data_IF_689122852696
#
_entry.id   IF_689122852696
#
_cell.length_a   1.000
_cell.length_b   1.000
_cell.length_c   1.000
_cell.angle_alpha   90.00
_cell.angle_beta   90.00
_cell.angle_gamma   90.00
#
_symmetry.space_group_name_H-M   'P 1'
#
loop_
_entity.id
_entity.type
_entity.pdbx_description
1 polymer ?
#
# COMPACT_ATOMS: atom_id res chain seq x y z
N UNK A 1 -9.23 6.06 -12.59
CA UNK A 1 -9.74 5.71 -11.62
C UNK A 1 -7.76 5.60 -10.42
N UNK A 2 -7.91 6.07 -9.06
CA UNK A 2 -6.24 6.15 -8.59
C UNK A 2 -6.68 4.76 -7.44
N UNK A 3 -5.56 3.73 -7.29
CA UNK A 3 -5.82 3.01 -6.49
C UNK A 3 -4.81 3.19 -5.64
N UNK A 4 -5.58 2.99 -4.18
CA UNK A 4 -4.46 2.81 -2.68
C UNK A 4 -4.50 1.12 -2.18
N UNK A 5 -3.52 0.93 -2.14
CA UNK A 5 -2.93 -0.36 -1.05
C UNK A 5 -2.31 0.31 -0.08
N UNK A 6 -2.10 -0.92 1.24
CA UNK A 6 -1.25 -0.77 1.81
C UNK A 6 0.22 -1.36 1.61
N UNK A 7 1.47 -1.72 2.19
CA UNK A 7 2.77 -2.05 2.64
C UNK A 7 2.39 -3.28 2.87
N UNK A 8 3.63 -4.25 3.08
CA UNK A 8 3.62 -5.42 3.91
C UNK A 8 4.77 -5.49 4.62
N UNK A 9 4.58 -6.31 5.86
CA UNK A 9 5.69 -6.21 6.94
C UNK A 9 6.73 -6.64 6.22
N UNK A 10 6.72 -7.59 5.40
CA UNK A 10 7.73 -8.68 4.55
C UNK A 10 8.35 -8.31 3.50
N UNK A 11 9.47 -8.07 3.53
CA UNK A 11 10.34 -7.33 2.16
C UNK A 11 10.93 -8.47 1.48
N UNK A 12 10.85 -8.42 0.25
CA UNK A 12 12.13 -9.38 -0.84
C UNK A 12 12.90 -8.20 -1.03
N UNK A 13 13.65 -8.72 -1.73
CA UNK A 13 14.65 -8.26 -2.98
C UNK A 13 14.62 -8.57 -4.13
N UNK A 14 14.16 -9.36 -4.92
CA UNK A 14 14.18 -9.67 -6.07
C UNK A 14 13.28 -9.19 -7.15
N UNK A 15 13.41 -9.11 -8.48
CA UNK A 15 12.79 -8.33 -9.45
C UNK A 15 13.35 -8.65 -10.75
N UNK A 16 12.46 -8.46 -11.66
CA UNK A 16 12.65 -9.02 -12.74
C UNK A 16 13.95 -8.10 -13.39
N UNK A 17 14.42 -8.26 -14.13
CA UNK A 17 15.96 -7.41 -14.67
C UNK A 17 15.04 -6.72 -15.87
N UNK A 18 16.04 -5.59 -16.02
CA UNK A 18 15.37 -4.54 -17.24
C UNK A 18 14.45 -3.73 -17.08
N UNK A 19 14.14 -3.66 -15.74
CA UNK A 19 12.44 -3.08 -15.20
C UNK A 19 13.00 -1.72 -14.71
N UNK A 20 12.17 -0.69 -15.32
CA UNK A 20 13.08 0.83 -15.22
C UNK A 20 12.49 1.20 -13.66
N UNK A 21 13.39 1.88 -13.31
CA UNK A 21 13.44 2.34 -11.73
C UNK A 21 12.92 3.80 -11.23
N UNK A 22 12.09 3.97 -10.51
CA UNK A 22 11.84 5.40 -10.56
C UNK A 22 11.94 5.59 -8.73
N UNK A 23 12.57 7.10 -8.32
CA UNK A 23 13.08 7.43 -7.11
C UNK A 23 11.39 8.00 -6.42
N UNK A 24 11.53 7.10 -4.79
CA UNK A 24 10.58 7.97 -4.22
C UNK A 24 10.04 9.08 -4.02
N UNK A 25 8.96 10.24 -4.76
CA UNK A 25 8.69 11.35 -4.19
C UNK A 25 9.34 11.87 -2.51
N UNK A 26 8.84 11.37 -1.66
CA UNK A 26 9.10 11.85 -0.51
C UNK A 26 10.62 11.49 0.13
N UNK A 27 11.55 11.42 -0.62
CA UNK A 27 13.05 11.10 0.00
C UNK A 27 14.05 11.75 1.12
N UNK A 28 13.44 13.01 1.33
CA UNK A 28 14.19 13.66 2.88
C UNK A 28 13.22 13.52 3.61
N UNK A 29 11.41 13.39 3.78
CA UNK A 29 10.86 12.73 5.02
C UNK A 29 11.44 11.34 5.68
N UNK A 30 11.63 10.48 4.29
CA UNK A 30 12.24 9.33 5.10
C UNK A 30 13.40 9.25 5.76
N UNK A 31 14.61 10.12 5.08
CA UNK A 31 15.90 10.20 5.54
C UNK A 31 16.35 10.92 7.04
N UNK A 32 15.13 11.91 7.36
CA UNK A 32 14.31 11.90 8.21
C UNK A 32 14.38 11.24 9.52
N UNK A 33 12.93 10.50 8.69
CA UNK A 33 12.58 9.04 9.93
C UNK A 33 13.53 7.83 10.11
N UNK A 34 14.34 7.91 9.25
CA UNK A 34 15.65 6.65 9.31
C UNK A 34 16.74 7.28 10.43
N UNK A 35 16.67 8.35 10.05
CA UNK A 35 17.78 9.40 11.22
C UNK A 35 17.45 9.17 12.57
N UNK A 36 16.11 9.46 12.53
CA UNK A 36 15.23 9.18 13.74
C UNK A 36 15.22 8.16 14.54
N UNK A 37 15.10 6.62 13.96
CA UNK A 37 15.20 5.77 14.27
C UNK A 37 16.27 4.91 14.88
N UNK A 38 17.19 5.71 13.66
CA UNK A 38 18.73 5.39 14.17
C UNK A 38 19.41 5.78 15.89
N UNK A 39 17.92 6.67 16.24
CA UNK A 39 19.07 7.40 17.48
C UNK A 39 18.70 6.30 19.10
N UNK A 40 17.45 4.78 18.10
CA UNK A 40 17.14 4.36 19.29
C UNK A 40 17.87 2.72 19.36
N UNK A 41 18.25 2.23 20.19
CA UNK A 41 19.11 1.00 20.24
C UNK A 41 18.21 -0.23 19.32
N UNK A 42 18.34 -1.51 19.29
CA UNK A 42 17.96 -2.47 18.82
C UNK A 42 17.05 -2.84 19.74
N UNK A 43 16.86 -2.62 20.52
CA UNK A 43 15.79 -3.17 22.50
C UNK A 43 15.10 -2.55 22.09
N UNK A 44 15.15 -1.09 22.10
CA UNK A 44 14.51 0.20 21.36
C UNK A 44 13.15 -0.38 20.59
N UNK A 45 13.79 -0.39 19.08
CA UNK A 45 13.21 -1.04 18.38
C UNK A 45 12.26 -2.09 18.10
N UNK A 46 13.08 -2.87 18.92
CA UNK A 46 12.04 -4.13 19.33
C UNK A 46 10.73 -4.13 19.83
N UNK A 47 10.97 -3.22 21.66
CA UNK A 47 9.95 -2.56 22.10
C UNK A 47 8.87 -2.11 21.76
N UNK A 48 9.59 -1.18 20.57
CA UNK A 48 8.56 0.21 20.12
C UNK A 48 7.59 -0.76 19.06
N UNK A 49 8.43 -1.82 17.91
CA UNK A 49 7.83 -2.33 16.87
C UNK A 49 7.22 -3.77 17.24
N UNK A 50 7.02 -4.33 18.56
CA UNK A 50 6.86 -5.33 19.00
C UNK A 50 7.38 -6.30 18.45
N UNK A 51 8.62 -6.43 17.97
CA UNK A 51 9.56 -7.71 17.13
C UNK A 51 9.82 -8.54 18.61
N UNK A 52 10.42 -10.00 17.56
CA UNK A 52 10.93 -11.28 17.70
C UNK A 52 12.23 -10.60 18.08
N UNK A 53 13.43 -11.30 18.81
CA UNK A 53 14.71 -11.14 18.57
C UNK A 53 15.54 -11.05 17.80
N UNK A 54 14.90 -11.78 16.34
CA UNK A 54 15.18 -12.13 15.11
C UNK A 54 15.11 -11.21 14.14
N UNK A 55 13.46 -10.38 14.57
CA UNK A 55 13.73 -9.37 13.67
C UNK A 55 13.86 -8.12 14.24
N UNK A 56 14.08 -8.39 15.59
CA UNK A 56 15.16 -6.79 16.08
C UNK A 56 16.26 -6.56 15.34
N UNK A 57 16.93 -7.73 15.46
CA UNK A 57 18.10 -7.47 14.54
C UNK A 57 18.61 -7.41 13.69
N UNK A 58 17.50 -7.94 12.54
CA UNK A 58 17.38 -7.66 11.52
C UNK A 58 17.04 -6.03 11.06
N UNK A 59 15.58 -5.65 12.03
CA UNK A 59 15.07 -4.43 11.46
C UNK A 59 16.51 -3.14 11.79
N UNK A 60 17.15 -3.15 12.99
CA UNK A 60 17.64 -2.78 13.15
C UNK A 60 19.31 -2.75 12.23
N UNK A 61 19.95 -3.56 12.15
CA UNK A 61 20.83 -3.53 10.03
C UNK A 61 20.18 -2.94 9.44
N UNK A 62 18.71 -3.26 8.95
CA UNK A 62 18.26 -2.33 7.67
C UNK A 62 18.67 -1.03 7.86
N UNK A 63 18.16 -0.53 9.24
CA UNK A 63 17.91 0.82 9.24
C UNK A 63 19.77 0.98 9.05
N UNK A 64 20.58 1.08 9.80
CA UNK A 64 21.75 1.34 9.68
C UNK A 64 22.25 0.87 8.23
N UNK A 65 22.09 0.20 7.81
CA UNK A 65 22.24 0.10 6.17
C UNK A 65 21.47 1.32 4.97
N UNK A 66 20.45 1.52 5.60
CA UNK A 66 19.63 2.21 4.71
C UNK A 66 20.45 3.95 4.08
N UNK A 67 20.03 3.90 2.52
CA UNK A 67 20.71 5.37 2.75
C UNK A 67 19.68 5.88 1.39
N UNK A 68 19.47 7.33 1.44
CA UNK A 68 18.39 7.92 0.31
C UNK A 68 18.92 8.22 -1.10
N UNK A 69 19.91 7.52 -0.69
CA UNK A 69 20.90 7.27 -2.16
C UNK A 69 21.49 5.83 -2.33
N UNK A 70 20.55 4.63 -2.34
CA UNK A 70 21.36 3.33 -2.45
C UNK A 70 21.67 3.06 -3.71
N UNK A 71 22.72 2.15 -3.48
CA UNK A 71 23.73 1.77 -4.47
C UNK A 71 23.06 0.96 -5.74
N UNK A 72 23.68 0.45 -6.87
CA UNK A 72 22.86 -0.54 -7.76
C UNK A 72 22.43 -1.78 -6.96
N UNK A 73 21.40 -2.45 -6.75
CA UNK A 73 21.15 -3.91 -6.39
C UNK A 73 20.60 -3.91 -4.57
N UNK A 74 20.80 -2.71 -3.85
CA UNK A 74 20.38 -2.50 -2.74
C UNK A 74 18.88 -2.17 -2.83
N UNK A 75 18.33 -1.32 -3.83
CA UNK A 75 17.37 -1.11 -3.27
C UNK A 75 16.07 -2.11 -4.71
N UNK A 76 14.99 -2.23 -4.87
CA UNK A 76 14.03 -2.77 -5.61
C UNK A 76 12.32 -1.55 -6.08
N UNK A 77 11.66 -2.15 -7.01
CA UNK A 77 10.97 -1.41 -6.99
C UNK A 77 9.81 -1.67 -5.73
N UNK A 78 8.82 -1.52 -5.43
CA UNK A 78 7.83 -1.05 -4.59
C UNK A 78 7.05 -2.12 -4.62
N UNK A 79 6.74 -2.27 -6.22
CA UNK A 79 6.03 -3.24 -6.11
C UNK A 79 5.88 -4.81 -6.14
N UNK A 80 7.60 -4.82 -6.44
CA UNK A 80 8.63 -6.55 -6.16
C UNK A 80 8.92 -6.07 -4.38
N UNK A 81 8.93 -5.54 -3.93
CA UNK A 81 9.52 -5.38 -2.69
C UNK A 81 9.11 -5.80 -1.53
N UNK A 82 7.55 -5.38 -1.43
CA UNK A 82 6.53 -5.68 -0.60
C UNK A 82 5.95 -7.25 -1.10
N UNK A 83 6.13 -8.40 -0.18
CA UNK A 83 5.87 -9.78 -0.01
C UNK A 83 4.75 -9.65 0.63
N UNK A 84 3.53 -10.96 0.13
CA UNK A 84 2.19 -10.78 1.22
C UNK A 84 1.04 -10.96 0.24
N UNK A 85 -0.19 -11.19 0.58
CA UNK A 85 -1.47 -11.62 0.12
C UNK A 85 -1.61 -11.15 -0.72
N UNK A 86 -1.60 -9.39 -0.87
CA UNK A 86 -2.19 -8.75 -1.57
C UNK A 86 -1.02 -8.42 -2.98
N UNK A 87 -0.13 -8.39 -2.78
CA UNK A 87 1.06 -8.52 -3.68
C UNK A 87 1.15 -9.87 -4.68
N UNK A 88 1.14 -11.10 -3.61
CA UNK A 88 1.20 -11.84 -4.26
C UNK A 88 0.03 -12.60 -5.32
N UNK A 89 -1.35 -12.42 -4.40
CA UNK A 89 -2.48 -12.05 -5.66
C UNK A 89 -2.45 -11.22 -6.92
N UNK A 90 -2.14 -10.16 -6.72
CA UNK A 90 -1.81 -9.01 -7.69
C UNK A 90 -0.95 -9.46 -8.92
N UNK A 91 0.59 -10.37 -8.70
CA UNK A 91 0.99 -11.24 -9.48
C UNK A 91 1.50 -9.99 -10.22
N UNK A 92 2.77 -9.19 -9.86
CA UNK A 92 3.28 -7.85 -10.86
C UNK A 92 3.90 -8.64 -12.01
N UNK A 93 4.80 -9.60 -11.67
CA UNK A 93 5.35 -10.88 -11.90
C UNK A 93 5.42 -10.66 -13.71
N UNK A 94 3.70 -11.25 -14.08
CA UNK A 94 2.94 -11.27 -15.50
C UNK A 94 2.35 -10.12 -16.09
N UNK A 95 2.83 -8.78 -15.45
CA UNK A 95 2.40 -7.68 -15.81
C UNK A 95 2.97 -7.43 -17.34
N UNK A 96 2.34 -7.20 -18.09
CA UNK A 96 3.13 -6.37 -19.85
C UNK A 96 3.56 -5.15 -19.42
N UNK A 97 3.82 -4.67 -20.41
CA UNK A 97 5.07 -3.17 -20.22
C UNK A 97 3.62 -2.15 -20.07
N UNK A 98 2.24 -2.60 -21.10
CA UNK A 98 1.83 -1.14 -20.69
C UNK A 98 0.91 -1.44 -19.25
N UNK A 99 1.02 -2.54 -19.09
CA UNK A 99 -0.02 -2.89 -17.65
C UNK A 99 0.97 -1.98 -15.95
N UNK A 100 2.40 -2.66 -16.76
CA UNK A 100 3.15 -1.92 -15.72
C UNK A 100 3.08 -0.36 -16.04
N UNK A 101 3.24 0.63 -17.60
CA UNK A 101 2.50 2.08 -17.78
C UNK A 101 1.27 2.17 -16.97
N UNK A 102 0.33 1.34 -16.98
CA UNK A 102 -0.95 1.69 -16.29
C UNK A 102 -0.92 1.74 -14.67
N UNK A 103 -0.18 0.66 -14.20
CA UNK A 103 0.22 0.76 -12.70
C UNK A 103 0.76 1.91 -12.24
N UNK A 104 1.72 2.22 -12.94
CA UNK A 104 2.73 3.71 -12.55
C UNK A 104 1.89 4.61 -12.37
N UNK A 105 0.79 4.85 -13.55
CA UNK A 105 -0.02 5.91 -13.39
C UNK A 105 -1.15 5.76 -12.26
N UNK A 106 -1.89 4.98 -12.26
CA UNK A 106 -3.31 4.25 -10.91
C UNK A 106 -2.95 3.60 -10.23
N UNK A 107 -1.46 3.39 -9.29
CA UNK A 107 -1.34 2.58 -8.50
C UNK A 107 -0.87 3.18 -7.50
N UNK A 108 -0.97 3.87 -6.24
CA UNK A 108 0.11 3.94 -5.20
C UNK A 108 -0.63 3.34 -3.96
N UNK A 109 0.95 3.29 -3.24
CA UNK A 109 1.29 2.25 -1.93
C UNK A 109 1.86 3.22 -0.84
N UNK A 110 0.62 3.36 0.36
CA UNK A 110 0.74 4.19 1.39
C UNK A 110 2.08 3.59 1.99
N UNK A 111 3.25 4.10 2.74
CA UNK A 111 4.03 3.87 3.39
C UNK A 111 4.26 4.51 4.77
N UNK A 112 4.52 3.66 5.63
CA UNK A 112 5.20 4.25 6.96
C UNK A 112 6.13 5.37 7.06
N UNK A 113 7.13 4.55 5.71
CA UNK A 113 8.76 5.40 5.56
C UNK A 113 8.84 6.14 4.70
N UNK A 114 7.80 5.71 3.50
CA UNK A 114 8.23 6.71 2.33
C UNK A 114 6.39 7.74 1.97
N UNK A 115 5.72 7.66 2.76
CA UNK A 115 4.69 8.23 2.42
C UNK A 115 3.68 7.71 1.26
N UNK A 116 3.84 7.74 0.49
CA UNK A 116 3.22 7.53 -1.42
C UNK A 116 4.42 7.01 -1.84
N UNK A 117 4.31 6.08 -2.35
CA UNK A 117 5.37 4.97 -3.46
C UNK A 117 4.38 5.10 -5.29
N UNK A 118 4.60 5.18 -5.59
CA UNK A 118 4.41 4.94 -7.19
C UNK A 118 5.06 2.64 -6.85
N UNK A 119 4.61 2.02 -8.06
CA UNK A 119 5.24 0.82 -8.48
C UNK A 119 6.41 0.67 -8.70
N UNK A 120 6.85 1.69 -9.55
CA UNK A 120 8.09 1.63 -9.74
C UNK A 120 9.18 2.28 -9.02
N UNK A 121 8.74 2.99 -8.04
CA UNK A 121 9.76 3.98 -6.88
C UNK A 121 10.54 2.73 -6.45
N UNK A 122 11.80 2.77 -6.62
CA UNK A 122 12.76 1.84 -5.45
C UNK A 122 12.89 2.36 -4.24
N UNK A 123 13.01 1.26 -3.31
CA UNK A 123 12.79 1.06 -1.60
C UNK A 123 13.99 0.55 -1.34
N UNK A 124 14.48 0.41 -0.45
CA UNK A 124 15.41 -0.17 0.30
C UNK A 124 14.63 -0.83 1.53
N UNK A 125 15.19 -2.27 1.76
CA UNK A 125 14.16 -2.88 2.85
C UNK A 125 14.17 -2.16 4.58
N UNK A 126 13.12 -2.13 4.62
CA UNK A 126 12.87 -1.68 6.09
C UNK A 126 11.44 -1.94 6.99
N UNK A 127 11.36 -1.57 8.38
CA UNK A 127 9.94 -2.22 8.59
C UNK A 127 9.71 -0.83 9.76
N UNK A 128 8.80 -0.06 9.20
CA UNK A 128 7.82 0.96 10.28
C UNK A 128 5.98 0.97 9.44
N UNK A 129 5.21 0.41 10.48
CA UNK A 129 4.61 0.67 10.41
C UNK A 129 3.42 1.66 10.89
N UNK A 130 2.64 2.39 9.99
CA UNK A 130 1.70 3.86 9.90
C UNK A 130 1.62 3.90 11.59
N UNK A 131 0.53 2.65 11.78
CA UNK A 131 0.20 3.36 13.40
C UNK A 131 1.03 2.86 14.68
N UNK A 132 2.35 3.30 14.03
CA UNK A 132 3.36 2.68 15.48
C UNK A 132 2.95 4.30 16.12
N UNK A 133 3.20 4.18 17.58
CA UNK A 133 2.95 5.36 18.33
C UNK A 133 5.01 6.10 18.84
N UNK A 134 5.26 6.78 17.54
CA UNK A 134 6.57 7.51 17.61
C UNK A 134 6.34 8.01 16.52
N UNK A 135 6.88 9.17 16.38
CA UNK A 135 7.74 10.34 15.23
C UNK A 135 9.11 10.52 15.56
N UNK A 136 9.63 11.29 14.41
CA UNK A 136 10.90 11.94 14.89
C UNK A 136 10.83 13.55 14.21
N UNK A 137 10.65 14.20 15.57
CA UNK A 137 10.74 15.82 16.13
C UNK A 137 9.29 16.05 16.75
N UNK A 138 8.76 16.90 16.51
CA UNK A 138 7.44 17.56 17.21
C UNK A 138 6.33 16.36 16.39
N UNK A 139 5.46 15.89 17.74
CA UNK A 139 4.66 14.99 17.24
C UNK A 139 5.10 13.57 17.94
N UNK A 140 3.80 12.79 18.24
CA UNK A 140 3.53 11.73 19.01
C UNK A 140 3.49 10.17 17.88
N UNK A 141 3.04 10.51 16.13
CA UNK A 141 2.78 9.52 15.44
C UNK A 141 3.31 9.71 14.46
N UNK A 142 3.39 9.05 13.10
CA UNK A 142 3.44 9.20 11.83
C UNK A 142 2.33 9.93 11.46
N UNK A 143 1.17 9.80 11.69
CA UNK A 143 0.14 10.51 11.26
C UNK A 143 0.02 11.99 11.81
N UNK A 144 1.09 12.28 12.41
CA UNK A 144 1.24 14.03 12.71
C UNK A 144 2.70 13.95 11.86
N UNK A 145 3.64 13.31 11.43
CA UNK A 145 4.48 13.61 10.89
C UNK A 145 4.15 13.35 9.41
N UNK A 146 3.19 12.59 8.76
CA UNK A 146 2.48 12.68 7.49
C UNK A 146 1.78 14.00 7.45
N UNK A 147 1.18 14.33 8.49
CA UNK A 147 0.16 15.43 8.18
C UNK A 147 -0.83 15.41 6.76
N UNK A 148 -0.92 16.25 6.00
CA UNK A 148 -1.07 16.38 5.04
C UNK A 148 -0.36 15.93 3.57
N UNK A 149 0.29 15.75 4.01
CA UNK A 149 1.81 15.03 2.52
C UNK A 149 1.19 14.08 1.99
N UNK A 150 0.63 13.66 1.88
CA UNK A 150 0.27 11.98 1.25
C UNK A 150 -1.52 12.58 1.07
N UNK A 151 -2.12 13.24 1.49
CA UNK A 151 -3.47 13.68 0.65
C UNK A 151 -2.84 14.50 -0.16
N UNK A 152 -2.12 15.60 -0.11
CA UNK A 152 -1.84 16.69 -1.42
C UNK A 152 -1.29 15.90 -2.55
N UNK A 153 -0.11 15.04 -2.15
CA UNK A 153 0.12 14.04 -3.48
C UNK A 153 -0.92 13.01 -4.04
N UNK A 154 -1.73 12.67 -3.30
CA UNK A 154 -3.00 11.99 -3.89
C UNK A 154 -3.80 12.94 -4.89
N UNK A 155 -4.10 14.37 -4.39
CA UNK A 155 -4.61 15.74 -4.57
C UNK A 155 -3.88 15.60 -6.54
N UNK A 156 -2.26 15.88 -6.27
CA UNK A 156 -1.95 16.52 -7.30
C UNK A 156 -2.60 15.34 -8.65
N UNK A 157 -2.20 13.84 -7.85
CA UNK A 157 -1.55 12.94 -8.86
C UNK A 157 -3.61 12.91 -9.29
N UNK A 158 -4.48 12.67 -8.49
CA UNK A 158 -6.05 12.82 -9.21
C UNK A 158 -6.08 14.01 -10.38
N UNK A 159 -5.77 15.52 -9.97
CA UNK A 159 -5.62 16.59 -11.39
C UNK A 159 -4.86 16.10 -12.50
N UNK A 160 -3.29 15.62 -11.72
CA UNK A 160 -2.72 15.45 -12.90
C UNK A 160 -3.25 14.33 -14.16
N UNK A 161 -4.02 13.65 -13.77
CA UNK A 161 -5.31 12.26 -14.44
C UNK A 161 -6.10 12.93 -15.22
N UNK A 162 -6.71 14.09 -14.52
CA UNK A 162 -8.28 14.41 -14.85
C UNK A 162 -9.06 13.28 -14.14
N UNK A 163 -9.05 12.96 -12.87
CA UNK A 163 -9.54 11.70 -12.19
C UNK A 163 -9.55 12.15 -11.23
N UNK A 164 -11.34 12.00 -10.83
CA UNK A 164 -11.45 12.24 -9.21
C UNK A 164 -12.45 10.94 -8.53
N UNK A 165 -12.04 9.81 -8.47
CA UNK A 165 -11.80 8.05 -7.91
C UNK A 165 -10.93 8.03 -7.17
N UNK A 166 -11.59 7.60 -6.09
CA UNK A 166 -10.04 7.10 -5.68
C UNK A 166 -10.48 5.55 -5.15
N UNK A 167 -10.09 4.78 -5.41
CA UNK A 167 -9.96 3.09 -5.09
C UNK A 167 -9.35 2.54 -3.84
N UNK A 168 -10.21 2.42 -2.83
CA UNK A 168 -9.33 2.32 -1.32
C UNK A 168 -9.10 0.97 -1.41
N UNK A 169 -8.29 -0.06 -1.37
CA UNK A 169 -7.90 -1.42 -1.33
C UNK A 169 -6.67 -1.14 0.12
N UNK A 170 -6.22 -0.32 0.73
CA UNK A 170 -5.81 -0.17 1.91
C UNK A 170 -6.39 -0.27 3.03
N UNK A 171 -5.47 -0.36 3.89
CA UNK A 171 -6.08 -1.04 5.44
C UNK A 171 -6.31 0.19 6.20
N UNK A 172 -7.69 0.47 7.16
CA UNK A 172 -7.93 1.55 7.86
C UNK A 172 -6.65 2.24 8.89
N UNK A 173 -5.79 1.44 8.79
CA UNK A 173 -4.16 1.95 9.37
C UNK A 173 -3.92 2.93 8.16
N UNK A 174 -3.74 2.65 7.25
CA UNK A 174 -3.07 3.11 6.09
C UNK A 174 -4.26 4.31 5.26
N UNK A 175 -5.02 3.94 5.16
CA UNK A 175 -6.06 5.17 4.84
C UNK A 175 -6.19 6.03 5.79
N UNK A 176 -5.89 6.19 7.04
CA UNK A 176 -5.98 7.23 8.12
C UNK A 176 -4.95 8.02 7.68
N UNK A 177 -3.78 7.63 7.04
CA UNK A 177 -2.73 8.67 6.86
C UNK A 177 -3.32 9.47 5.79
N UNK A 178 -3.90 9.10 4.93
CA UNK A 178 -4.28 9.55 3.54
C UNK A 178 -5.47 10.64 3.89
N UNK A 179 -5.91 10.68 5.41
CA UNK A 179 -6.34 11.89 5.44
C UNK A 179 -8.00 11.97 4.91
N UNK A 180 -8.92 10.98 4.01
CA UNK A 180 -9.81 10.79 3.34
C UNK A 180 -10.55 12.21 3.19
N UNK A 181 -10.76 12.94 4.46
CA UNK A 181 -11.39 14.35 4.47
C UNK A 181 -10.42 15.79 3.73
N UNK A 182 -9.54 14.91 3.64
CA UNK A 182 -8.48 16.31 2.41
C UNK A 182 -8.49 15.91 0.89
N UNK A 183 -9.55 14.82 0.28
CA UNK A 183 -9.43 14.23 -0.73
C UNK A 183 -10.26 14.87 -1.51
N UNK A 184 -9.75 15.42 -2.85
CA UNK A 184 -10.41 16.36 -3.31
C UNK A 184 -11.54 15.39 -4.27
N UNK A 185 -11.59 14.22 -4.63
CA UNK A 185 -11.90 13.06 -5.06
C UNK A 185 -12.83 12.66 -4.18
N UNK A 186 -13.40 11.60 -5.03
CA UNK A 186 -14.54 10.73 -4.26
C UNK A 186 -13.79 9.29 -3.78
N UNK A 187 -13.64 8.87 -2.66
CA UNK A 187 -13.48 7.45 -1.73
C UNK A 187 -14.42 6.34 -2.34
N UNK A 188 -14.03 5.52 -3.07
CA UNK A 188 -14.74 4.18 -3.29
C UNK A 188 -13.73 3.05 -2.75
N UNK A 189 -14.44 2.45 -1.40
CA UNK A 189 -13.92 1.28 -0.63
C UNK A 189 -14.49 -0.22 -1.29
N UNK A 190 -13.63 -0.91 -2.22
CA UNK A 190 -14.44 -2.61 -2.07
C UNK A 190 -14.04 -2.95 -0.55
N UNK A 191 -15.63 -3.64 -0.05
CA UNK A 191 -15.46 -4.55 0.98
C UNK A 191 -15.63 -5.93 0.85
N UNK A 192 -14.82 -6.85 0.82
CA UNK A 192 -14.93 -8.18 0.78
C UNK A 192 -15.13 -9.10 2.05
N UNK A 193 -16.48 -9.89 1.59
CA UNK A 193 -17.12 -10.23 3.23
C UNK A 193 -17.05 -12.19 2.40
N UNK A 194 -17.00 -13.17 3.35
CA UNK A 194 -17.21 -14.21 3.49
C UNK A 194 -18.48 -14.58 3.73
N UNK A 195 -19.48 -15.74 3.58
CA UNK A 195 -20.54 -16.22 4.27
C UNK A 195 -19.85 -16.84 5.19
N UNK A 196 -20.72 -16.92 6.28
CA UNK A 196 -20.11 -17.67 7.60
C UNK A 196 -21.45 -17.93 8.15
N UNK A 197 -21.90 -19.08 8.29
CA UNK A 197 -23.69 -19.65 8.28
C UNK A 197 -24.46 -18.49 7.83
N UNK A 198 -25.34 -17.87 8.12
CA UNK A 198 -26.36 -17.04 7.28
C UNK A 198 -25.75 -15.41 7.28
N UNK A 199 -24.46 -15.42 7.67
CA UNK A 199 -24.10 -14.08 8.04
C UNK A 199 -23.06 -13.48 6.63
N UNK A 200 -22.71 -12.66 6.48
CA UNK A 200 -21.68 -11.85 5.49
C UNK A 200 -20.71 -11.26 6.59
N UNK A 201 -18.93 -11.72 6.73
CA UNK A 201 -18.26 -10.89 7.62
C UNK A 201 -16.48 -10.69 6.50
N UNK A 202 -16.31 -9.75 6.92
CA UNK A 202 -14.93 -9.74 6.76
C UNK A 202 -14.23 -10.58 7.72
N UNK A 203 -12.83 -11.63 6.33
CA UNK A 203 -12.12 -12.80 6.89
C UNK A 203 -10.88 -11.74 6.81
N UNK A 204 -9.83 -11.16 7.26
CA UNK A 204 -8.85 -10.58 7.25
C UNK A 204 -7.82 -10.99 6.09
N UNK A 205 -7.65 -12.14 6.42
CA UNK A 205 -6.71 -12.83 4.82
C UNK A 205 -7.19 -12.93 3.85
N UNK A 206 -9.04 -13.45 3.89
CA UNK A 206 -9.43 -13.46 2.35
C UNK A 206 -9.73 -11.93 2.08
N UNK A 207 -9.85 -10.76 2.87
CA UNK A 207 -10.23 -9.77 2.05
C UNK A 207 -8.77 -9.14 1.71
N UNK A 208 -7.00 -9.53 2.53
CA UNK A 208 -5.89 -8.90 2.05
C UNK A 208 -5.36 -9.63 0.43
N UNK A 209 -6.32 -11.02 0.06
CA UNK A 209 -6.08 -11.89 -1.31
C UNK A 209 -6.83 -11.12 -2.05
N UNK A 210 -8.34 -10.49 -1.81
CA UNK A 210 -9.49 -9.94 -2.64
C UNK A 210 -9.09 -8.56 -2.88
N UNK A 211 -8.16 -7.51 -2.50
CA UNK A 211 -7.65 -6.86 -2.33
C UNK A 211 -6.49 -6.58 -3.37
N UNK A 212 -5.62 -8.36 -3.57
CA UNK A 212 -4.60 -8.02 -4.63
C UNK A 212 -5.12 -8.72 -5.67
N UNK A 213 -6.46 -9.21 -5.99
CA UNK A 213 -7.17 -9.65 -7.13
C UNK A 213 -8.00 -8.62 -7.61
N UNK A 214 -8.63 -7.51 -6.57
CA UNK A 214 -9.05 -6.29 -7.35
C UNK A 214 -8.27 -5.46 -7.83
N UNK A 215 -7.15 -5.13 -7.15
CA UNK A 215 -5.82 -4.43 -8.02
C UNK A 215 -5.00 -4.95 -9.24
N UNK A 216 -5.05 -6.24 -9.19
CA UNK A 216 -4.73 -7.10 -10.26
C UNK A 216 -6.02 -7.18 -11.43
N UNK A 217 -7.61 -7.36 -11.14
CA UNK A 217 -8.67 -6.79 -11.81
C UNK A 217 -8.38 -5.45 -12.80
N UNK A 218 -8.01 -4.48 -11.92
CA UNK A 218 -7.97 -2.70 -12.31
C UNK A 218 -7.07 -3.02 -13.26
N UNK A 219 -5.75 -3.17 -13.26
CA UNK A 219 -4.68 -3.14 -13.82
C UNK A 219 -4.76 -3.72 -14.96
N UNK A 220 -5.35 -5.31 -15.55
CA UNK A 220 -5.19 -6.23 -16.15
C UNK A 220 -6.30 -5.50 -17.04
N UNK A 221 -7.93 -5.16 -17.17
CA UNK A 221 -8.49 -4.50 -17.78
C UNK A 221 -8.23 -3.17 -18.13
N UNK A 222 -7.54 -2.76 -17.36
CA UNK A 222 -7.07 -0.85 -17.45
C UNK A 222 -8.29 0.08 -16.92
N UNK A 223 -9.42 -0.56 -16.15
CA UNK A 223 -10.28 0.36 -15.85
C UNK A 223 -10.56 1.47 -15.07
N UNK A 224 -10.70 2.37 -15.93
CA UNK A 224 -10.87 3.59 -15.55
C UNK A 224 -11.92 4.49 -15.17
N UNK A 225 -13.40 3.66 -15.24
CA UNK A 225 -14.47 4.19 -14.28
C UNK A 225 -14.76 2.94 -13.11
N UNK A 226 -15.73 3.91 -12.22
CA UNK A 226 -15.49 2.38 -11.15
C UNK A 226 -16.66 1.66 -11.26
N UNK A 227 -17.49 2.18 -12.58
CA UNK A 227 -18.42 0.42 -12.78
C UNK A 227 -18.13 0.02 -13.34
N UNK A 228 -16.67 -0.13 -13.72
CA UNK A 228 -16.23 -1.91 -14.28
C UNK A 228 -16.26 -2.87 -13.10
N UNK A 229 -15.75 -2.20 -11.84
CA UNK A 229 -15.24 -3.31 -10.48
C UNK A 229 -16.22 -3.88 -10.09
N UNK A 230 -17.89 -3.26 -10.54
CA UNK A 230 -18.84 -4.45 -10.06
C UNK A 230 -18.42 -6.01 -11.52
N UNK A 231 -18.24 -5.89 -12.09
CA UNK A 231 -17.62 -6.97 -12.80
C UNK A 231 -16.48 -8.33 -12.26
N UNK A 232 -15.98 -7.60 -11.19
CA UNK A 232 -15.11 -7.97 -10.76
C UNK A 232 -15.72 -9.59 -10.50
N UNK A 233 -15.09 -11.01 -10.70
CA UNK A 233 -15.94 -12.35 -10.18
C UNK A 233 -14.37 -12.65 -9.84
N UNK A 234 -13.44 -12.70 -9.53
CA UNK A 234 -12.46 -13.40 -9.10
C UNK A 234 -12.25 -13.84 -7.25
N UNK A 235 -12.09 -15.53 -7.82
CA UNK A 235 -12.16 -16.00 -6.47
C UNK A 235 -13.41 -16.26 -5.95
N UNK A 236 -14.61 -16.28 -7.32
CA UNK A 236 -16.13 -16.86 -6.36
C UNK A 236 -16.65 -15.27 -5.97
N UNK A 237 -15.70 -13.57 -5.28
CA UNK A 237 -16.54 -12.71 -5.41
C UNK A 237 -17.51 -12.55 -6.69
N UNK A 238 -18.76 -12.02 -6.14
CA UNK A 238 -19.94 -11.49 -6.63
C UNK A 238 -20.21 -9.85 -5.64
N UNK A 239 -19.96 -8.46 -6.93
CA UNK A 239 -20.94 -7.59 -5.76
C UNK A 239 -22.39 -7.39 -5.74
N UNK A 240 -22.89 -7.18 -4.60
CA UNK A 240 -24.33 -6.67 -4.13
C UNK A 240 -24.76 -5.34 -3.78
N UNK A 241 -25.48 -4.98 -4.63
CA UNK A 241 -26.07 -3.81 -4.64
C UNK A 241 -27.16 -3.53 -3.69
N UNK A 242 -27.58 -4.62 -2.93
CA UNK A 242 -28.44 -4.51 -1.50
C UNK A 242 -27.38 -4.43 -0.32
N UNK A 243 -25.91 -4.35 -0.60
CA UNK A 243 -25.22 -4.24 1.05
C UNK A 243 -24.10 -3.45 0.87
N UNK A 244 -24.04 -2.37 -0.43
CA UNK A 244 -23.78 -1.79 -1.15
C UNK A 244 -24.03 0.03 -0.73
N UNK A 245 -23.39 1.08 -0.25
CA UNK A 245 -23.52 2.26 -0.03
C UNK A 245 -22.88 3.24 -1.60
N UNK A 246 -23.03 4.50 -1.77
CA UNK A 246 -22.03 5.11 -2.25
C UNK A 246 -20.57 4.80 -2.99
N UNK A 247 -20.34 4.51 -1.35
CA UNK A 247 -19.06 5.07 -0.57
C UNK A 247 -18.22 3.63 -0.77
N UNK A 248 -19.36 2.54 -0.47
CA UNK A 248 -19.14 1.20 0.54
C UNK A 248 -19.33 0.39 -0.68
N UNK A 249 -18.74 -0.24 -1.75
CA UNK A 249 -19.04 -1.56 -2.55
C UNK A 249 -18.67 -3.24 -1.94
N UNK A 250 -19.71 -3.77 -1.14
CA UNK A 250 -19.39 -4.56 -0.84
C UNK A 250 -19.71 -6.14 -1.91
N UNK A 251 -18.48 -7.03 -1.83
CA UNK A 251 -18.19 -8.26 -2.75
C UNK A 251 -18.59 -9.34 -1.52
N UNK A 252 -19.31 -10.16 -1.98
CA UNK A 252 -19.73 -11.10 -1.14
C UNK A 252 -19.20 -13.18 -2.19
N UNK A 253 -19.05 -14.01 -0.92
CA UNK A 253 -18.53 -15.11 -1.89
C UNK A 253 -19.40 -16.63 -0.83
N UNK A 254 -20.03 -17.28 -1.12
CA UNK A 254 -19.47 -18.52 -0.28
C UNK A 254 -18.12 -18.51 0.32
N UNK A 255 -18.46 -19.22 1.39
CA UNK A 255 -17.13 -19.90 2.56
C UNK A 255 -16.05 -21.50 1.33
N UNK A 256 -14.72 -20.90 1.35
CA UNK A 256 -14.70 -22.03 0.23
C UNK A 256 -14.58 -23.31 1.11
#
# INVERSE_FOLDING_TARGET
VLILLSPTKKLGTEHPAGLPCTGPSFKKEANRLVRGLRQLSSTQLGSLMNLSDSLEKLTYDRLQSWSPNPKIGQAVPSLFAYQGEVFSKMNPADFSESEFDFSQKHLRIVSGLYGLLRPLDSIMPYRLEMGLPWSCGKGNSLYEFWGERIANAVNSQLACQGDDIVVNLASNEYIKAVQPNKIAGQILTPIFKEKKGEKFRVVSFCAKRARGLMSRFIIKNKAKVPEELKGFREDGYRFQPKLSSEKDWVFTRPTP
#
